data_IF_488488628738
#
_entry.id   IF_488488628738
#
_cell.length_a   1.000
_cell.length_b   1.000
_cell.length_c   1.000
_cell.angle_alpha   90.00
_cell.angle_beta   90.00
_cell.angle_gamma   90.00
#
_symmetry.space_group_name_H-M   'P 1'
#
loop_
_entity.id
_entity.type
_entity.pdbx_description
1 polymer ?
#
# COMPACT_ATOMS: atom_id res chain seq x y z
N UNK A 1 1.14 4.29 -17.88
CA UNK A 1 1.81 5.31 -16.52
C UNK A 1 2.93 5.11 -17.18
N UNK A 2 3.68 6.38 -16.51
CA UNK A 2 5.49 6.36 -17.27
C UNK A 2 5.95 6.48 -15.63
N UNK A 3 7.04 5.86 -15.47
CA UNK A 3 8.56 5.34 -14.40
C UNK A 3 8.62 6.70 -13.55
N UNK A 4 8.05 8.27 -14.00
CA UNK A 4 8.05 9.58 -13.14
C UNK A 4 6.92 9.29 -12.49
N UNK A 5 5.77 8.58 -13.01
CA UNK A 5 4.37 8.79 -12.14
C UNK A 5 4.37 7.60 -10.86
N UNK A 6 5.13 6.84 -11.17
CA UNK A 6 4.99 5.76 -10.33
C UNK A 6 6.19 5.76 -9.07
N UNK A 7 7.54 6.63 -9.33
CA UNK A 7 8.12 7.27 -8.86
C UNK A 7 7.40 8.16 -7.52
N UNK A 8 6.67 9.34 -8.28
CA UNK A 8 6.19 10.40 -7.67
C UNK A 8 4.97 9.58 -7.03
N UNK A 9 4.46 8.35 -7.05
CA UNK A 9 3.41 7.56 -6.11
C UNK A 9 3.70 7.82 -4.40
N UNK A 10 5.15 7.18 -4.27
CA UNK A 10 6.12 6.61 -3.20
C UNK A 10 5.82 7.59 -2.07
N UNK A 11 6.09 9.11 -2.28
CA UNK A 11 5.76 9.93 -1.55
C UNK A 11 4.25 11.00 -1.13
N UNK A 12 3.55 10.89 -2.27
CA UNK A 12 2.43 11.39 -2.72
C UNK A 12 1.24 10.73 -3.77
N UNK A 13 0.02 10.44 -3.43
CA UNK A 13 -0.93 10.07 -4.48
C UNK A 13 -1.10 10.94 -5.57
N UNK A 14 -1.08 9.89 -6.90
CA UNK A 14 -1.06 10.76 -8.05
C UNK A 14 -2.33 10.39 -8.82
N UNK A 15 -3.20 11.11 -8.78
CA UNK A 15 -4.43 10.76 -9.81
C UNK A 15 -4.23 11.54 -11.07
N UNK A 16 -4.70 11.05 -12.03
CA UNK A 16 -4.94 11.04 -13.63
C UNK A 16 -6.56 10.87 -14.23
N UNK A 17 -7.16 11.93 -14.99
CA UNK A 17 -8.27 11.72 -15.52
C UNK A 17 -7.84 11.76 -16.81
N UNK A 18 -8.43 10.54 -17.87
CA UNK A 18 -7.98 10.56 -19.28
C UNK A 18 -9.00 9.40 -19.90
N UNK A 19 -9.78 10.03 -20.98
CA UNK A 19 -10.63 8.92 -21.56
C UNK A 19 -11.81 8.56 -21.05
N UNK A 20 -12.19 9.08 -19.78
CA UNK A 20 -13.64 9.06 -19.03
C UNK A 20 -12.76 7.61 -17.69
N UNK A 21 -11.40 7.52 -17.80
CA UNK A 21 -11.43 6.69 -17.37
C UNK A 21 -10.17 7.55 -15.62
N UNK A 22 -10.58 7.12 -14.49
CA UNK A 22 -9.41 7.48 -13.73
C UNK A 22 -8.75 6.33 -13.15
N UNK A 23 -7.79 7.13 -13.27
CA UNK A 23 -6.02 6.46 -12.48
C UNK A 23 -5.52 6.50 -11.34
N UNK A 24 -5.71 5.84 -10.42
CA UNK A 24 -4.93 6.71 -9.30
C UNK A 24 -3.75 5.55 -8.66
N UNK A 25 -2.85 6.59 -8.01
CA UNK A 25 -1.57 5.18 -7.84
C UNK A 25 -0.85 5.72 -6.90
N UNK A 26 -0.80 5.09 -5.88
CA UNK A 26 -0.33 5.23 -4.04
C UNK A 26 0.74 4.37 -3.90
N UNK A 27 1.78 5.14 -3.66
CA UNK A 27 2.97 3.46 -3.25
C UNK A 27 3.45 2.93 -4.24
N UNK A 28 3.17 3.24 -5.85
CA UNK A 28 3.14 2.34 -6.94
C UNK A 28 1.74 1.43 -7.10
N UNK A 29 1.27 0.94 -6.45
CA UNK A 29 -0.29 0.50 -6.63
C UNK A 29 -1.24 1.13 -7.24
N UNK A 30 -1.81 0.74 -8.81
CA UNK A 30 -2.49 1.35 -9.44
C UNK A 30 -3.91 1.10 -8.87
N UNK A 31 -4.95 1.55 -9.29
CA UNK A 31 -6.09 1.99 -9.02
C UNK A 31 -6.96 2.38 -9.93
N UNK A 32 -8.06 1.36 -11.05
CA UNK A 32 -8.68 2.18 -12.51
C UNK A 32 -9.36 2.21 -12.39
N UNK A 33 -10.59 3.57 -12.39
CA UNK A 33 -12.03 3.31 -12.50
C UNK A 33 -12.66 4.14 -13.13
N UNK A 34 -14.31 4.34 -13.22
CA UNK A 34 -14.68 4.98 -13.98
C UNK A 34 -15.28 6.26 -13.48
N UNK A 35 -15.70 6.23 -11.78
CA UNK A 35 -16.28 7.28 -11.48
C UNK A 35 -15.23 7.31 -9.62
N UNK A 36 -15.33 7.90 -8.89
CA UNK A 36 -14.86 8.38 -7.60
C UNK A 36 -15.10 6.87 -6.56
N UNK A 37 -15.70 6.54 -6.90
CA UNK A 37 -16.56 5.71 -5.72
C UNK A 37 -16.11 4.12 -6.14
N UNK A 38 -15.79 3.90 -7.36
CA UNK A 38 -15.23 2.91 -7.77
C UNK A 38 -13.86 2.48 -7.08
N UNK A 39 -13.40 4.25 -7.68
CA UNK A 39 -11.25 3.93 -6.81
C UNK A 39 -11.38 3.79 -5.53
N UNK A 40 -12.63 4.21 -4.56
CA UNK A 40 -12.37 4.45 -3.67
C UNK A 40 -12.76 3.12 -2.80
N UNK A 41 -13.24 2.24 -3.53
CA UNK A 41 -14.27 0.76 -3.04
C UNK A 41 -13.20 -0.05 -3.05
N UNK A 42 -12.31 0.37 -4.56
CA UNK A 42 -11.15 -0.79 -4.51
C UNK A 42 -9.46 -0.21 -3.47
N UNK A 43 -9.81 0.62 -3.58
CA UNK A 43 -9.22 1.50 -2.27
C UNK A 43 -9.25 1.04 -1.05
N UNK A 44 -10.45 0.37 -0.70
CA UNK A 44 -11.34 -0.27 0.96
C UNK A 44 -10.94 -1.60 0.79
N UNK A 45 -10.96 -2.36 -0.37
CA UNK A 45 -10.97 -3.97 -0.60
C UNK A 45 -9.51 -4.08 -0.23
N UNK A 46 -8.41 -3.31 -0.76
CA UNK A 46 -6.83 -3.27 -0.70
C UNK A 46 -6.35 -2.92 0.65
N UNK A 47 -7.08 -1.88 1.34
CA UNK A 47 -6.82 -1.72 3.01
C UNK A 47 -7.17 -2.98 3.66
N UNK A 48 -8.45 -3.55 3.69
CA UNK A 48 -8.94 -4.79 4.45
C UNK A 48 -7.75 -6.27 3.63
N UNK A 49 -7.35 -6.05 2.44
CA UNK A 49 -6.39 -7.00 2.26
C UNK A 49 -5.00 -6.97 2.80
N UNK A 50 -4.69 -5.63 2.64
CA UNK A 50 -3.54 -5.30 3.32
C UNK A 50 -3.37 -5.30 5.19
N UNK A 51 -4.56 -5.10 5.67
CA UNK A 51 -4.55 -5.13 7.24
C UNK A 51 -4.43 -6.75 7.32
N UNK A 52 -5.34 -7.50 6.77
CA UNK A 52 -5.28 -9.49 6.62
C UNK A 52 -3.68 -9.69 6.34
N UNK A 53 -3.06 -9.33 5.29
CA UNK A 53 -1.37 -9.18 5.48
C UNK A 53 -0.29 -8.94 6.24
N UNK A 54 -1.04 -7.86 6.97
CA UNK A 54 0.02 -6.81 7.94
C UNK A 54 0.00 -7.97 9.39
N UNK A 55 -1.39 -8.58 9.36
CA UNK A 55 -1.72 -9.30 10.50
C UNK A 55 -0.35 -11.33 10.26
N UNK A 56 -0.20 -11.67 9.02
CA UNK A 56 0.70 -12.46 8.57
C UNK A 56 1.82 -12.30 8.68
N UNK A 57 2.16 -11.01 8.08
CA UNK A 57 3.92 -10.39 8.12
C UNK A 57 4.64 -10.57 9.46
N UNK A 58 3.53 -9.91 10.98
CA UNK A 58 3.62 -9.54 12.11
C UNK A 58 4.17 -11.11 12.61
N UNK A 59 3.16 -12.03 12.13
CA UNK A 59 3.70 -13.76 12.63
C UNK A 59 5.07 -13.90 11.98
N UNK A 60 5.69 -13.61 10.50
CA UNK A 60 6.39 -14.22 9.96
C UNK A 60 7.58 -13.35 10.68
N UNK A 61 7.46 -12.46 11.13
CA UNK A 61 8.40 -11.09 11.31
C UNK A 61 9.12 -12.08 12.91
N UNK A 62 7.78 -12.37 13.77
CA UNK A 62 8.23 -12.91 15.02
C UNK A 62 8.59 -14.12 15.07
N UNK A 63 8.68 -15.35 14.11
CA UNK A 63 9.06 -16.37 13.70
C UNK A 63 10.64 -16.15 13.15
N UNK A 64 10.77 -15.50 12.40
CA UNK A 64 12.46 -15.12 11.75
C UNK A 64 12.97 -14.61 13.05
N UNK A 65 12.65 -13.70 14.08
CA UNK A 65 13.49 -13.47 15.37
C UNK A 65 13.41 -14.57 16.31
N UNK A 66 13.21 -15.45 16.17
CA UNK A 66 12.99 -17.15 17.08
C UNK A 66 13.91 -17.58 16.57
N UNK A 67 13.76 -17.94 15.21
CA UNK A 67 14.73 -19.13 14.21
C UNK A 67 16.58 -18.37 14.58
N UNK A 68 16.67 -17.48 15.14
CA UNK A 68 18.60 -16.89 15.49
C UNK A 68 18.77 -16.04 14.68
N UNK A 69 18.75 -14.97 14.84
CA UNK A 69 19.54 -13.48 14.45
C UNK A 69 21.08 -13.64 14.89
N UNK A 70 21.89 -14.64 14.40
CA UNK A 70 23.13 -14.90 15.22
C UNK A 70 24.13 -14.04 14.36
N UNK A 71 23.60 -13.13 13.51
CA UNK A 71 24.34 -11.76 12.69
C UNK A 71 23.40 -10.68 13.08
N UNK A 72 23.17 -9.44 13.64
CA UNK A 72 22.20 -8.05 13.48
C UNK A 72 22.08 -7.68 12.42
N UNK A 73 22.29 -8.53 11.22
CA UNK A 73 21.58 -7.60 9.88
C UNK A 73 20.51 -8.13 9.28
N UNK A 74 19.45 -7.56 9.25
CA UNK A 74 18.20 -7.55 8.14
C UNK A 74 17.37 -8.47 8.66
N UNK A 75 16.67 -8.58 9.55
CA UNK A 75 14.99 -9.19 9.66
C UNK A 75 13.88 -8.79 8.18
N UNK A 76 13.97 -9.39 7.29
CA UNK A 76 13.01 -9.30 5.98
C UNK A 76 11.80 -9.31 6.54
N UNK A 77 11.18 -9.78 7.70
CA UNK A 77 9.83 -9.73 8.10
C UNK A 77 9.58 -8.66 8.36
N UNK A 78 10.69 -8.16 8.99
CA UNK A 78 10.64 -6.31 9.85
C UNK A 78 10.22 -5.34 8.70
N UNK A 79 11.19 -5.87 7.32
CA UNK A 79 11.26 -5.05 6.56
C UNK A 79 10.29 -4.96 6.10
N UNK A 80 9.21 -6.10 5.40
CA UNK A 80 8.20 -6.35 4.67
C UNK A 80 6.73 -6.12 5.61
N UNK A 81 7.32 -6.40 6.83
CA UNK A 81 6.03 -5.53 8.02
C UNK A 81 5.82 -4.02 7.25
N UNK A 82 7.08 -3.45 7.63
CA UNK A 82 7.18 -2.22 7.61
C UNK A 82 6.62 -1.19 6.47
N UNK A 83 7.08 -2.10 5.44
CA UNK A 83 6.58 -1.60 4.27
C UNK A 83 4.78 -1.86 4.03
N UNK A 84 4.43 -2.99 4.09
CA UNK A 84 2.86 -2.94 4.49
C UNK A 84 2.32 -2.07 5.06
N UNK A 85 3.11 -1.85 6.44
CA UNK A 85 2.15 -0.75 7.47
C UNK A 85 2.23 0.31 6.92
N UNK A 86 3.90 1.10 6.08
CA UNK A 86 3.22 2.12 5.58
C UNK A 86 2.02 2.72 4.17
N UNK A 87 2.23 1.72 3.45
CA UNK A 87 1.31 1.60 2.69
C UNK A 87 0.14 1.06 2.32
N UNK A 88 -0.34 0.95 3.76
CA UNK A 88 -1.21 0.59 4.74
C UNK A 88 -2.06 2.49 4.78
N UNK A 89 -0.96 2.93 5.85
CA UNK A 89 -0.73 4.02 6.09
C UNK A 89 -1.31 5.08 4.96
N UNK A 90 -0.58 5.25 4.28
CA UNK A 90 -1.05 5.95 2.32
C UNK A 90 -2.50 5.97 2.17
N UNK A 91 -2.73 4.72 2.41
CA UNK A 91 -3.59 4.28 1.63
C UNK A 91 -5.53 4.64 2.55
N UNK A 92 -5.11 4.57 3.85
CA UNK A 92 -5.89 4.89 4.80
C UNK A 92 -6.34 6.43 5.12
N UNK A 93 -5.30 7.33 4.90
CA UNK A 93 -5.02 8.53 4.88
C UNK A 93 -6.12 9.07 3.55
N UNK A 94 -5.39 8.26 2.71
CA UNK A 94 -6.16 8.86 1.25
C UNK A 94 -7.56 8.52 1.16
N UNK A 95 -7.93 7.55 1.90
CA UNK A 95 -9.43 6.77 1.82
C UNK A 95 -10.46 8.55 2.60
N UNK A 96 -9.45 8.28 4.22
CA UNK A 96 -10.62 9.43 5.08
C UNK A 96 -10.31 10.42 4.34
N UNK A 97 -9.68 11.15 2.95
CA UNK A 97 -9.89 12.62 3.09
C UNK A 97 -10.24 12.64 1.69
N UNK A 98 -10.84 11.32 1.42
CA UNK A 98 -11.84 11.30 0.35
C UNK A 98 -13.73 10.82 0.31
N UNK A 99 -13.35 10.41 1.23
CA UNK A 99 -14.51 9.58 2.26
C UNK A 99 -15.70 10.30 2.58
N UNK A 100 -15.23 11.99 2.73
CA UNK A 100 -16.06 12.95 3.37
C UNK A 100 -16.07 14.29 2.58
#
# INVERSE_FOLDING_TARGET
MGLITYVKSFFKPVIKQANKKISLVIRGILFEGKTNEDILSQVNNYINHLRRRLYNDFYDAAFMKSAGNLHGKWNLGIVMMNNTRKTLEALESFYEKNSL
#
